data_IF_773297481451
#
_entry.id   IF_773297481451
#
_cell.length_a   1.000
_cell.length_b   1.000
_cell.length_c   1.000
_cell.angle_alpha   90.00
_cell.angle_beta   90.00
_cell.angle_gamma   90.00
#
_symmetry.space_group_name_H-M   'P 1'
#
loop_
_entity.id
_entity.type
_entity.pdbx_description
1 polymer ?
#
# COMPACT_ATOMS: atom_id res chain seq x y z
N UNK A 1 -7.87 -7.93 27.92
CA UNK A 1 -7.53 -7.00 27.46
C UNK A 1 -7.70 -6.02 26.62
N UNK A 2 -8.30 -5.01 26.13
CA UNK A 2 -8.24 -4.49 24.74
C UNK A 2 -7.50 -4.15 24.18
N UNK A 3 -7.36 -4.60 23.00
CA UNK A 3 -6.64 -4.35 21.77
C UNK A 3 -6.71 -3.01 21.06
N UNK A 4 -5.14 -1.89 21.08
CA UNK A 4 -5.12 -1.24 20.77
C UNK A 4 -5.70 -0.59 19.36
N UNK A 5 -6.95 0.13 19.96
CA UNK A 5 -7.76 0.63 18.02
C UNK A 5 -6.94 1.87 17.59
N UNK A 6 -6.79 1.14 16.12
CA UNK A 6 -6.27 2.83 15.32
C UNK A 6 -6.73 4.12 15.76
N UNK A 7 -5.83 4.96 15.78
CA UNK A 7 -7.11 5.96 15.87
C UNK A 7 -6.80 6.89 14.85
N UNK A 8 -7.85 6.91 13.65
CA UNK A 8 -8.13 7.56 12.83
C UNK A 8 -7.96 9.03 13.17
N UNK A 9 -7.17 9.85 12.69
CA UNK A 9 -7.48 11.54 13.06
C UNK A 9 -8.05 12.09 11.84
N UNK A 10 -9.51 12.70 12.63
CA UNK A 10 -10.44 13.73 11.80
C UNK A 10 -10.67 14.74 12.42
N UNK A 11 -10.03 15.93 11.65
CA UNK A 11 -10.95 16.99 10.82
C UNK A 11 -10.28 18.01 10.28
N UNK A 12 -10.41 18.96 9.63
CA UNK A 12 -9.41 20.25 9.41
C UNK A 12 -9.86 20.71 8.18
N UNK A 13 -9.99 22.28 7.67
CA UNK A 13 -10.74 22.88 6.18
C UNK A 13 -9.56 23.15 5.36
N UNK A 14 -10.12 22.73 3.91
CA UNK A 14 -9.60 22.71 2.84
C UNK A 14 -9.46 24.07 2.62
N UNK A 15 -7.88 24.46 2.50
CA UNK A 15 -6.94 25.44 1.28
C UNK A 15 -7.46 25.41 -0.16
N UNK A 16 -7.86 25.42 -1.26
CA UNK A 16 -8.05 25.02 -2.35
C UNK A 16 -7.33 26.08 -3.40
N UNK A 17 -6.70 25.17 -3.55
CA UNK A 17 -5.05 25.49 -4.63
C UNK A 17 -5.92 25.07 -6.05
N UNK A 18 -6.20 25.19 -7.11
CA UNK A 18 -6.32 24.96 -8.23
C UNK A 18 -5.23 23.33 -8.82
N UNK A 19 -6.12 22.00 -7.80
CA UNK A 19 -5.13 21.10 -8.26
C UNK A 19 -5.61 20.22 -9.66
N UNK A 20 -4.57 19.66 -9.86
CA UNK A 20 -4.81 18.52 -11.16
C UNK A 20 -5.31 17.25 -11.09
N UNK A 21 -6.99 17.57 -10.70
CA UNK A 21 -7.86 16.28 -10.92
C UNK A 21 -8.00 15.37 -11.31
N UNK A 22 -8.11 14.35 -11.27
CA UNK A 22 -7.98 13.13 -12.32
C UNK A 22 -9.55 13.12 -12.57
N UNK A 23 -9.68 12.63 -13.96
CA UNK A 23 -10.65 12.92 -14.57
C UNK A 23 -11.72 11.18 -14.27
N UNK A 24 -12.65 11.15 -14.70
CA UNK A 24 -13.33 10.14 -14.74
C UNK A 24 -12.88 8.59 -14.82
N UNK A 25 -12.77 7.53 -14.06
CA UNK A 25 -12.10 6.26 -13.54
C UNK A 25 -12.46 5.48 -14.70
N UNK A 26 -12.09 4.89 -15.82
CA UNK A 26 -12.40 3.45 -16.21
C UNK A 26 -11.10 1.98 -16.21
N UNK A 27 -11.85 1.03 -16.72
CA UNK A 27 -10.75 0.19 -16.77
C UNK A 27 -9.56 0.07 -17.61
N UNK A 28 -9.45 1.23 -18.66
CA UNK A 28 -8.32 1.33 -19.41
C UNK A 28 -7.13 1.86 -18.73
N UNK A 29 -7.37 2.96 -17.56
CA UNK A 29 -6.59 3.08 -16.77
C UNK A 29 -5.37 2.24 -15.92
N UNK A 30 -6.10 1.44 -15.26
CA UNK A 30 -5.52 0.26 -15.25
C UNK A 30 -4.25 -0.64 -15.80
N UNK A 31 -3.21 -0.93 -14.80
CA UNK A 31 -2.52 -1.98 -15.54
C UNK A 31 -3.30 -3.45 -15.85
N UNK A 32 -2.74 -4.27 -16.50
CA UNK A 32 -2.97 -5.42 -17.36
C UNK A 32 -4.03 -6.26 -16.14
N UNK A 33 -5.01 -6.17 -16.44
CA UNK A 33 -5.80 -7.18 -15.59
C UNK A 33 -6.14 -8.19 -16.32
N UNK A 34 -5.60 -8.40 -16.76
CA UNK A 34 -5.52 -9.96 -18.00
C UNK A 34 -3.92 -10.37 -18.21
N UNK A 35 -3.43 -10.09 -17.72
CA UNK A 35 -1.66 -10.87 -17.71
C UNK A 35 -1.86 -12.20 -17.22
N UNK A 36 -1.22 -13.35 -17.56
CA UNK A 36 -0.81 -14.36 -16.94
C UNK A 36 -0.61 -14.33 -15.20
N UNK A 37 -0.86 -15.14 -14.46
CA UNK A 37 0.23 -15.37 -13.45
C UNK A 37 1.26 -15.57 -13.61
N UNK A 38 2.34 -14.31 -13.12
CA UNK A 38 3.85 -14.12 -13.24
C UNK A 38 4.79 -15.41 -12.63
N UNK A 39 5.89 -16.35 -13.53
CA UNK A 39 6.35 -17.02 -12.79
C UNK A 39 6.97 -16.24 -11.77
N UNK A 40 7.50 -16.78 -10.73
CA UNK A 40 8.60 -16.09 -9.48
C UNK A 40 9.27 -17.97 -8.91
N UNK A 41 10.54 -16.88 -8.15
CA UNK A 41 10.74 -17.85 -6.96
C UNK A 41 10.03 -18.05 -5.77
N UNK A 42 9.41 -19.25 -5.37
CA UNK A 42 8.17 -19.10 -4.77
C UNK A 42 8.67 -19.22 -3.08
N UNK A 43 10.13 -20.34 -3.33
CA UNK A 43 10.86 -20.47 -2.13
C UNK A 43 9.55 -21.24 -1.42
N UNK A 44 8.40 -22.11 -1.75
CA UNK A 44 8.00 -22.71 -0.83
C UNK A 44 6.33 -22.56 -0.48
N UNK A 45 6.29 -21.13 -0.33
CA UNK A 45 4.96 -20.42 -0.81
C UNK A 45 4.29 -20.00 -1.69
N UNK A 46 3.26 -19.69 -1.02
CA UNK A 46 2.23 -19.46 -2.06
C UNK A 46 2.28 -18.92 -3.06
N UNK A 47 1.48 -19.72 -4.16
CA UNK A 47 1.86 -18.88 -6.29
C UNK A 47 0.93 -17.66 -5.75
N UNK A 48 1.33 -16.50 -6.54
CA UNK A 48 0.78 -15.12 -6.77
C UNK A 48 -1.08 -15.06 -7.07
N UNK A 49 -1.44 -14.33 -6.69
CA UNK A 49 -2.66 -13.80 -6.86
C UNK A 49 -3.08 -12.67 -6.64
N UNK A 50 -3.97 -12.49 -7.87
CA UNK A 50 -4.67 -11.40 -8.34
C UNK A 50 -5.37 -10.24 -7.47
N UNK A 51 -4.65 -9.39 -7.07
CA UNK A 51 -4.95 -8.41 -6.06
C UNK A 51 -6.40 -8.14 -6.87
N UNK A 52 -7.17 -7.54 -5.85
CA UNK A 52 -8.68 -6.49 -5.76
C UNK A 52 -8.58 -5.29 -6.96
N UNK A 53 -9.37 -5.56 -8.13
CA UNK A 53 -9.94 -3.85 -8.50
C UNK A 53 -10.36 -3.04 -8.08
N UNK A 54 -11.41 -3.53 -7.06
CA UNK A 54 -12.32 -3.20 -6.29
C UNK A 54 -12.25 -3.76 -4.95
N UNK A 55 -12.79 -2.55 -4.24
CA UNK A 55 -12.96 -3.25 -2.39
C UNK A 55 -14.53 -3.50 -2.77
N UNK A 56 -15.08 -3.72 -1.74
CA UNK A 56 -16.41 -4.20 -1.27
C UNK A 56 -17.28 -2.87 -1.20
N UNK A 57 -16.61 -1.82 -1.21
CA UNK A 57 -17.89 -0.30 -1.36
C UNK A 57 -17.88 -0.31 -2.87
N UNK A 58 -17.21 -0.83 -3.86
CA UNK A 58 -16.71 -0.64 -5.28
C UNK A 58 -15.80 0.62 -5.46
N UNK A 59 -14.69 1.22 -4.58
CA UNK A 59 -13.80 2.11 -4.68
C UNK A 59 -12.62 1.40 -5.71
N UNK A 60 -12.08 1.97 -6.59
CA UNK A 60 -11.39 1.65 -7.28
C UNK A 60 -9.70 1.60 -6.60
N UNK A 61 -8.87 0.23 -7.10
CA UNK A 61 -7.53 0.15 -6.19
C UNK A 61 -6.28 0.86 -7.40
N UNK A 62 -6.59 2.58 -6.78
CA UNK A 62 -5.32 3.56 -7.69
C UNK A 62 -3.98 3.02 -7.44
N UNK A 63 -3.56 2.06 -7.18
CA UNK A 63 -2.35 1.89 -6.72
C UNK A 63 -1.76 1.08 -7.83
N UNK A 64 -2.93 0.57 -8.72
CA UNK A 64 -2.76 -0.13 -10.31
C UNK A 64 -2.98 0.78 -11.25
N UNK A 65 -3.30 2.16 -11.21
CA UNK A 65 -3.30 2.92 -12.25
C UNK A 65 -1.99 2.74 -12.71
N UNK A 66 -2.19 2.78 -14.80
CA UNK A 66 -0.85 2.91 -15.33
C UNK A 66 -0.04 4.01 -15.08
N UNK A 67 -0.84 5.08 -14.21
CA UNK A 67 0.54 6.09 -13.73
C UNK A 67 1.06 5.98 -12.78
N UNK A 68 0.22 5.09 -12.06
CA UNK A 68 0.64 5.10 -10.60
C UNK A 68 2.30 4.19 -10.52
N UNK A 69 3.12 4.60 -9.61
CA UNK A 69 4.23 4.33 -9.66
C UNK A 69 4.80 3.76 -8.00
N UNK A 70 5.76 3.07 -7.67
CA UNK A 70 6.07 2.61 -6.45
C UNK A 70 7.69 3.46 -6.17
N UNK A 71 7.63 3.15 -4.63
CA UNK A 71 8.62 4.70 -4.28
C UNK A 71 8.97 3.58 -2.63
N UNK A 72 10.02 3.21 -2.80
CA UNK A 72 10.65 2.63 -1.54
C UNK A 72 12.44 3.35 -1.57
N UNK A 73 12.25 3.35 0.08
CA UNK A 73 13.64 3.69 0.71
C UNK A 73 15.19 2.99 0.07
N UNK A 74 15.05 1.82 0.21
CA UNK A 74 16.15 0.39 -0.34
C UNK A 74 15.34 -0.50 -1.01
N UNK A 75 15.81 -1.80 -1.15
CA UNK A 75 15.56 -3.07 -1.11
C UNK A 75 16.77 -3.96 -1.17
N UNK A 76 16.53 -5.21 -0.10
CA UNK A 76 17.42 -6.10 -0.09
C UNK A 76 17.79 -6.92 -1.90
N UNK A 77 19.10 -6.94 -1.72
CA UNK A 77 20.08 -7.38 -2.01
C UNK A 77 19.73 -9.10 -2.51
N UNK A 78 19.97 -10.06 -3.61
CA UNK A 78 19.87 -11.20 -4.12
C UNK A 78 19.11 -11.72 -4.09
N UNK A 79 18.08 -11.31 -4.52
CA UNK A 79 16.37 -11.54 -5.00
C UNK A 79 15.93 -10.65 -6.26
N UNK A 80 16.49 -11.03 -7.05
CA UNK A 80 16.32 -10.38 -8.51
C UNK A 80 14.56 -10.60 -8.66
N UNK A 81 14.55 -12.32 -8.87
CA UNK A 81 13.20 -12.65 -8.77
C UNK A 81 11.61 -12.65 -8.05
N UNK A 82 12.23 -11.61 -6.54
CA UNK A 82 11.16 -11.39 -5.35
C UNK A 82 11.44 -10.63 -4.63
N UNK A 83 10.74 -9.89 -3.75
CA UNK A 83 11.26 -8.55 -2.67
C UNK A 83 11.87 -7.13 -3.55
N UNK A 84 11.21 -7.02 -4.71
CA UNK A 84 11.77 -5.84 -5.42
C UNK A 84 10.49 -4.68 -5.42
N UNK A 85 10.70 -3.62 -5.39
CA UNK A 85 10.16 -2.26 -5.52
C UNK A 85 9.07 -2.50 -6.49
N UNK A 86 8.93 -3.19 -7.25
CA UNK A 86 8.01 -3.15 -8.90
C UNK A 86 6.91 -3.49 -8.06
N UNK A 87 6.96 -4.51 -7.00
CA UNK A 87 5.59 -5.31 -6.86
C UNK A 87 5.33 -5.14 -5.63
N UNK A 88 5.44 -4.04 -5.26
CA UNK A 88 4.54 -3.29 -4.19
C UNK A 88 3.29 -3.18 -4.83
N UNK A 89 3.06 -2.42 -6.00
CA UNK A 89 1.89 -2.01 -6.88
C UNK A 89 1.57 -2.90 -8.44
N UNK A 90 1.99 -4.54 -8.79
CA UNK A 90 2.17 -4.36 -9.93
C UNK A 90 0.57 -5.75 -10.25
N UNK A 91 -0.22 -5.85 -8.93
CA UNK A 91 -1.39 -6.66 -9.07
C UNK A 91 -1.56 -8.08 -8.31
N UNK A 92 -0.50 -8.03 -7.42
CA UNK A 92 -0.19 -9.80 -7.81
C UNK A 92 0.15 -9.82 -5.75
N UNK A 93 -0.76 -10.00 -5.20
CA UNK A 93 -0.37 -11.05 -3.76
C UNK A 93 0.67 -12.14 -3.53
N UNK A 94 0.85 -12.10 -2.04
CA UNK A 94 1.69 -13.20 -1.78
C UNK A 94 3.28 -13.15 -1.84
N UNK A 95 3.94 -13.65 -1.25
CA UNK A 95 5.63 -13.35 -0.62
C UNK A 95 6.77 -13.21 -1.65
N UNK A 96 6.79 -14.08 -2.73
CA UNK A 96 7.21 -13.90 -4.39
C UNK A 96 6.78 -12.68 -5.02
N UNK A 97 6.10 -12.16 -4.71
CA UNK A 97 5.57 -10.60 -5.01
C UNK A 97 5.72 -9.73 -4.44
N UNK A 98 6.52 -9.42 -3.09
CA UNK A 98 6.60 -8.53 -2.54
C UNK A 98 8.18 -7.58 -2.81
N UNK A 99 8.24 -6.81 -1.54
CA UNK A 99 8.96 -6.16 -1.29
C UNK A 99 9.40 -6.29 -0.10
N UNK A 100 11.12 -6.02 0.49
CA UNK A 100 11.69 -6.18 1.63
C UNK A 100 12.84 -4.90 1.58
N UNK A 101 13.07 -4.08 2.67
CA UNK A 101 13.85 -2.98 2.57
C UNK A 101 15.56 -3.58 3.12
N UNK A 102 16.03 -2.83 2.95
CA UNK A 102 17.61 -3.34 2.80
C UNK A 102 18.19 -3.34 4.37
N UNK A 103 17.40 -1.96 4.82
CA UNK A 103 18.01 -1.39 6.38
C UNK A 103 16.25 -0.57 6.39
N UNK A 104 16.48 -0.51 7.97
CA UNK A 104 15.53 0.16 9.08
C UNK A 104 15.73 1.26 9.90
N UNK A 105 15.24 2.61 9.67
CA UNK A 105 13.83 2.73 9.64
C UNK A 105 13.83 2.41 8.11
N UNK A 106 12.19 2.16 7.46
CA UNK A 106 12.35 1.87 5.98
C UNK A 106 11.04 3.02 5.40
N UNK A 107 10.94 3.35 3.85
CA UNK A 107 9.95 3.85 3.31
C UNK A 107 9.87 3.09 2.39
N UNK A 108 7.85 2.68 1.92
CA UNK A 108 6.97 2.60 1.16
C UNK A 108 6.07 3.09 0.63
N UNK A 109 5.82 3.40 -0.56
CA UNK A 109 4.61 4.11 -1.04
C UNK A 109 4.17 3.98 -2.69
N UNK A 110 3.35 5.23 -2.94
CA UNK A 110 2.75 5.04 -4.07
C UNK A 110 2.60 6.33 -4.51
N UNK A 111 3.16 7.17 -5.55
CA UNK A 111 2.59 8.02 -6.76
C UNK A 111 1.95 7.85 -7.34
N UNK A 112 0.79 8.23 -7.24
CA UNK A 112 -0.46 7.47 -8.31
C UNK A 112 -0.41 8.97 -9.73
N UNK A 113 0.37 9.95 -9.34
CA UNK A 113 0.31 10.41 -10.80
C UNK A 113 -0.75 11.34 -10.72
N UNK A 114 -1.67 11.50 -10.19
CA UNK A 114 -2.61 12.65 -10.12
C UNK A 114 -3.61 12.48 -8.74
N UNK A 115 -4.20 13.69 -8.04
CA UNK A 115 -4.73 13.83 -6.94
C UNK A 115 -6.05 12.66 -7.17
N UNK A 116 -6.58 12.07 -6.02
CA UNK A 116 -7.71 11.43 -6.06
C UNK A 116 -8.49 11.46 -5.08
N UNK A 117 -9.57 10.72 -4.48
CA UNK A 117 -10.04 10.82 -3.49
C UNK A 117 -10.20 9.59 -3.01
N UNK A 118 -9.21 9.35 -1.76
CA UNK A 118 -8.52 7.86 -1.30
C UNK A 118 -9.79 7.75 -0.22
N UNK A 119 -10.45 6.77 -0.28
CA UNK A 119 -10.95 6.14 1.13
C UNK A 119 -10.41 5.27 1.46
N UNK A 120 -9.97 4.32 1.38
CA UNK A 120 -9.16 3.30 2.10
C UNK A 120 -7.76 2.92 1.73
N UNK A 121 -6.98 2.77 3.02
CA UNK A 121 -5.59 2.16 2.62
C UNK A 121 -5.35 0.27 2.66
N UNK A 122 -5.04 -0.24 2.14
CA UNK A 122 -4.57 -1.64 2.67
C UNK A 122 -3.38 -2.51 2.31
N UNK A 123 -2.47 -3.07 2.92
CA UNK A 123 -1.30 -4.27 2.88
C UNK A 123 -1.21 -5.10 3.74
N UNK A 124 -0.89 -6.17 3.54
CA UNK A 124 -0.22 -6.99 3.97
C UNK A 124 1.24 -7.77 4.25
N UNK A 125 1.68 -8.31 5.11
CA UNK A 125 3.09 -8.93 5.16
C UNK A 125 2.62 -10.18 3.72
N UNK A 126 1.99 -10.60 3.93
CA UNK A 126 1.31 -11.88 2.74
C UNK A 126 0.08 -12.17 2.82
N UNK A 127 -0.67 -11.84 1.65
CA UNK A 127 -2.45 -12.17 1.35
C UNK A 127 -2.54 -13.52 2.07
N UNK A 128 -1.96 -14.66 2.12
CA UNK A 128 -2.08 -15.94 2.27
C UNK A 128 -0.83 -16.31 3.24
N UNK A 129 -0.66 -16.32 4.68
CA UNK A 129 -0.04 -15.77 5.40
C UNK A 129 0.76 -17.90 5.31
N UNK A 130 1.96 -18.04 4.78
CA UNK A 130 2.81 -19.11 4.99
C UNK A 130 4.27 -18.67 5.65
N UNK A 131 4.73 -17.44 5.89
CA UNK A 131 5.44 -17.08 6.28
C UNK A 131 5.47 -16.34 8.14
N UNK A 132 5.83 -16.64 8.99
CA UNK A 132 5.34 -15.60 10.49
C UNK A 132 6.01 -14.69 10.91
N UNK A 133 7.50 -14.33 10.33
CA UNK A 133 8.73 -13.15 10.44
C UNK A 133 8.02 -12.18 9.17
N UNK A 134 8.80 -10.73 9.56
CA UNK A 134 8.95 -10.06 8.94
C UNK A 134 7.50 -9.15 8.90
N UNK A 135 6.71 -9.39 9.73
CA UNK A 135 5.01 -8.75 9.82
C UNK A 135 5.55 -7.21 10.47
N UNK A 136 5.36 -6.15 9.66
CA UNK A 136 5.12 -4.75 10.17
C UNK A 136 4.53 -4.60 11.80
N UNK A 137 4.76 -4.21 12.61
CA UNK A 137 4.49 -3.63 13.43
C UNK A 137 4.33 -2.28 14.61
N UNK A 138 5.21 -1.98 13.47
CA UNK A 138 5.08 -0.07 13.67
C UNK A 138 5.26 0.57 12.78
N UNK A 139 4.45 1.67 12.54
CA UNK A 139 4.38 2.20 11.35
C UNK A 139 3.63 3.74 11.55
N UNK A 140 3.57 4.41 10.60
CA UNK A 140 2.89 5.27 10.27
C UNK A 140 2.43 5.63 8.27
N UNK A 141 0.84 5.92 8.10
CA UNK A 141 0.84 6.02 6.69
C UNK A 141 0.35 7.22 7.15
N UNK A 142 0.77 8.37 5.63
CA UNK A 142 1.26 9.33 5.50
C UNK A 142 0.42 9.58 3.84
N UNK A 143 -0.14 11.02 3.89
CA UNK A 143 -0.74 11.14 2.29
C UNK A 143 -0.34 12.43 2.18
N UNK A 144 -0.37 12.95 0.78
CA UNK A 144 -0.05 14.06 0.40
C UNK A 144 -0.54 14.25 -1.17
N UNK A 145 -0.93 15.44 -1.24
CA UNK A 145 -1.40 16.48 -2.46
C UNK A 145 -0.33 16.85 -3.25
N UNK A 146 -0.22 17.43 -4.38
CA UNK A 146 0.71 18.05 -5.15
C UNK A 146 1.54 18.63 -4.65
N UNK A 147 1.42 19.50 -3.48
CA UNK A 147 2.32 20.80 -2.65
C UNK A 147 3.47 19.73 -1.66
N UNK A 148 3.14 17.90 -1.87
CA UNK A 148 3.90 17.03 -0.90
C UNK A 148 3.71 17.78 0.26
N UNK A 149 3.19 18.13 1.29
CA UNK A 149 3.03 18.45 2.13
C UNK A 149 1.72 16.94 2.85
N UNK A 150 3.00 16.50 3.17
CA UNK A 150 2.43 15.34 4.32
C UNK A 150 1.42 15.25 5.28
N UNK A 151 0.62 14.60 5.56
CA UNK A 151 0.04 14.14 6.87
C UNK A 151 -0.22 12.73 7.45
N UNK A 152 0.02 12.64 8.62
CA UNK A 152 -0.56 11.67 9.10
C UNK A 152 -1.89 10.73 9.04
N UNK A 153 -2.40 10.00 8.58
CA UNK A 153 -3.85 9.15 8.82
C UNK A 153 -3.94 8.21 9.05
N UNK A 154 -2.54 7.54 9.53
CA UNK A 154 -2.95 6.21 9.99
C UNK A 154 -1.47 6.28 10.77
N UNK A 155 -1.48 5.67 12.28
CA UNK A 155 -0.85 5.34 13.15
C UNK A 155 -0.85 4.13 13.64
N UNK A 156 0.32 3.22 13.76
CA UNK A 156 0.04 1.97 13.65
C UNK A 156 1.24 1.23 15.03
N UNK A 157 1.07 1.15 16.14
CA UNK A 157 1.93 0.36 17.06
C UNK A 157 1.57 -0.66 18.18
N UNK A 158 1.58 -2.33 17.00
CA UNK A 158 1.30 -3.06 17.94
C UNK A 158 2.52 -4.48 17.58
N UNK A 159 2.78 -4.81 18.55
CA UNK A 159 4.22 -5.77 18.38
C UNK A 159 3.14 -7.25 18.95
N UNK A 160 1.76 -7.30 19.32
CA UNK A 160 1.43 -8.31 19.75
C UNK A 160 0.40 -9.13 18.65
N UNK A 161 0.30 -8.16 17.82
CA UNK A 161 -0.83 -8.80 16.88
C UNK A 161 -0.02 -7.63 15.39
N UNK A 162 1.13 -7.87 15.10
CA UNK A 162 1.62 -7.19 13.85
C UNK A 162 1.21 -7.72 12.32
N UNK A 163 0.68 -6.76 11.45
CA UNK A 163 0.50 -6.78 10.19
C UNK A 163 1.01 -8.18 8.93
N UNK A 164 0.39 -9.58 9.41
CA UNK A 164 0.75 -10.76 8.90
C UNK A 164 -0.13 -11.02 7.84
N UNK A 165 -1.33 -10.66 7.50
CA UNK A 165 -2.84 -10.79 6.64
C UNK A 165 -2.81 -9.33 6.16
N UNK A 166 -3.56 -8.95 4.85
CA UNK A 166 -4.19 -7.96 4.65
C UNK A 166 -4.84 -7.15 5.39
N UNK A 167 -4.76 -6.15 5.49
CA UNK A 167 -5.52 -5.27 6.95
C UNK A 167 -5.71 -4.03 5.89
N UNK A 168 -6.81 -3.51 5.82
CA UNK A 168 -7.60 -2.34 5.50
C UNK A 168 -7.96 -1.22 6.94
N UNK A 169 -7.04 -0.06 6.04
CA UNK A 169 -7.59 1.39 7.02
C UNK A 169 -8.43 2.41 6.15
N UNK A 170 -9.87 2.42 6.68
CA UNK A 170 -10.46 3.22 6.25
C UNK A 170 -10.30 4.67 6.35
N UNK A 171 -10.53 5.08 5.76
CA UNK A 171 -10.29 6.77 5.75
C UNK A 171 -11.61 7.60 5.72
N UNK A 172 -12.20 8.06 7.09
CA UNK A 172 -13.60 8.63 6.82
C UNK A 172 -13.42 10.37 7.27
N UNK A 173 -13.42 11.11 7.23
CA UNK A 173 -14.20 11.17 5.46
C UNK A 173 -12.96 11.08 4.86
N UNK A 174 -13.14 10.46 3.06
CA UNK A 174 -12.17 9.99 2.34
C UNK A 174 -11.00 11.70 1.98
N UNK A 175 -9.81 11.34 1.91
CA UNK A 175 -8.63 12.23 1.90
C UNK A 175 -8.18 12.17 0.50
N UNK A 176 -8.36 13.69 -0.15
CA UNK A 176 -7.66 13.69 -1.62
C UNK A 176 -5.89 13.83 -0.93
N UNK A 177 -5.67 12.71 -2.12
CA UNK A 177 -4.07 12.50 -2.56
C UNK A 177 -3.72 12.07 -3.34
N UNK A 178 -2.12 12.83 -3.64
CA UNK A 178 -1.50 11.92 -5.29
C UNK A 178 -0.41 10.80 -4.42
N UNK A 179 -0.08 11.37 -3.25
CA UNK A 179 1.51 10.42 -2.40
C UNK A 179 0.87 9.46 -1.76
N UNK A 180 0.95 8.65 -1.00
CA UNK A 180 0.56 7.61 0.07
C UNK A 180 1.94 6.66 0.20
N UNK A 181 2.48 6.95 1.10
CA UNK A 181 3.90 6.74 2.14
C UNK A 181 3.45 5.98 3.74
N UNK A 182 4.23 4.46 4.06
CA UNK A 182 4.42 3.76 4.74
C UNK A 182 5.70 4.22 5.46
N UNK A 183 5.92 5.06 6.57
CA UNK A 183 6.87 5.13 7.17
C UNK A 183 7.05 3.49 8.46
N UNK A 184 8.01 2.80 8.08
CA UNK A 184 7.89 1.38 8.78
C UNK A 184 9.23 1.46 9.61
N UNK A 185 9.11 1.37 10.75
CA UNK A 185 9.60 1.43 12.22
C UNK A 185 10.12 0.31 12.70
N UNK A 186 9.21 -0.72 12.90
CA UNK A 186 9.64 -1.95 13.21
C UNK A 186 8.74 -3.46 12.65
N UNK A 187 9.45 -4.45 13.35
CA UNK A 187 8.60 -5.37 12.65
C UNK A 187 9.07 -6.59 13.30
N UNK A 188 8.00 -7.79 13.18
CA UNK A 188 8.82 -9.03 13.88
C UNK A 188 9.59 -9.98 13.71
N UNK A 189 10.36 -9.92 13.32
CA UNK A 189 11.78 -11.12 13.02
C UNK A 189 12.55 -10.39 11.59
N UNK A 190 13.27 -9.50 11.42
CA UNK A 190 13.94 -8.89 10.36
C UNK A 190 13.54 -8.21 9.86
N UNK A 191 13.52 -7.57 8.52
CA UNK A 191 13.21 -6.61 7.81
C UNK A 191 11.84 -6.61 7.42
N UNK A 192 10.94 -5.41 7.33
CA UNK A 192 9.58 -5.99 7.38
C UNK A 192 9.26 -6.37 5.51
N UNK A 193 8.08 -7.20 5.46
CA UNK A 193 7.54 -8.00 4.20
C UNK A 193 6.41 -6.79 3.50
N UNK A 194 6.55 -6.52 2.76
CA UNK A 194 4.55 -5.94 2.33
C UNK A 194 4.46 -6.46 0.54
N UNK A 195 3.65 -7.40 0.90
CA UNK A 195 3.34 -7.97 -0.86
C UNK A 195 2.99 -6.91 -2.01
N UNK A 196 1.60 -6.44 -1.53
CA UNK A 196 0.84 -5.17 -2.39
C UNK A 196 0.66 -4.51 -0.80
N UNK A 197 0.46 -2.91 -1.76
CA UNK A 197 0.24 -2.01 -1.64
C UNK A 197 -1.02 -0.98 -2.16
N UNK A 198 -2.27 -1.40 -1.65
CA UNK A 198 -3.17 -1.40 -2.10
C UNK A 198 -3.91 -0.02 -1.88
N UNK A 199 -4.59 1.30 -2.49
CA UNK A 199 -5.05 2.05 -2.18
C UNK A 199 -6.53 2.21 -3.37
N UNK A 200 -7.51 2.47 -2.35
CA UNK A 200 -8.75 2.67 -2.72
C UNK A 200 -9.23 3.48 -2.79
N UNK A 201 -9.93 4.21 -3.19
CA UNK A 201 -11.06 5.56 -3.73
C UNK A 201 -11.31 6.11 -5.20
N UNK A 202 -10.95 6.91 -5.19
CA UNK A 202 -12.51 7.40 -6.60
C UNK A 202 -11.67 8.81 -7.12
N UNK A 203 -12.41 9.26 -8.56
CA UNK A 203 -11.82 10.31 -8.90
C UNK A 203 -11.98 11.56 -7.89
N UNK A 204 -11.18 12.70 -7.90
CA UNK A 204 -11.41 13.50 -7.05
C UNK A 204 -12.69 14.56 -7.85
N UNK A 205 -13.83 15.01 -7.37
CA UNK A 205 -14.38 15.87 -7.22
C UNK A 205 -14.02 17.02 -7.75
#
# INVERSE_FOLDING_TARGET
>A
MRGARPIVLSTFPCLVASVARAGPLDYDLFKSLRDPRPDCDRADSFAPQRVQLRDARGRWNLALLKTARAHVSSTIRGWPGRHQRAFLNDGWWNSCRSWIPARMPARAGVDLGAEYSVGAIAFGSEYQPYYHDRNPSKFTISVAGEDRVFREVVRFDDPRDPVKRRRVWELEPPVVARYVLIDLERSFRGNPRIDELEIYGDSAE
#
